data_IF_821242882269
#
_entry.id   IF_821242882269
#
_cell.length_a   1.000
_cell.length_b   1.000
_cell.length_c   1.000
_cell.angle_alpha   90.00
_cell.angle_beta   90.00
_cell.angle_gamma   90.00
#
_symmetry.space_group_name_H-M   'P 1'
#
loop_
_entity.id
_entity.type
_entity.pdbx_description
1 polymer ?
#
# COMPACT_ATOMS: atom_id res chain seq x y z
N UNK A 1 3.61 5.91 -26.67
CA UNK A 1 2.75 7.26 -25.92
C UNK A 1 4.24 8.09 -25.13
N UNK A 2 3.94 9.54 -25.48
CA UNK A 2 5.10 10.39 -25.09
C UNK A 2 4.54 10.85 -23.97
N UNK A 3 5.51 10.56 -23.00
CA UNK A 3 5.20 11.37 -21.69
C UNK A 3 5.79 12.61 -21.56
N UNK A 4 4.63 13.59 -20.85
CA UNK A 4 4.84 15.02 -20.98
C UNK A 4 5.14 14.98 -19.43
N UNK A 5 6.26 15.93 -19.22
CA UNK A 5 6.78 16.08 -17.73
C UNK A 5 6.27 17.46 -17.71
N UNK A 6 5.64 17.86 -16.53
CA UNK A 6 6.21 18.95 -15.79
C UNK A 6 6.70 19.10 -15.15
N UNK A 7 7.34 20.37 -14.33
CA UNK A 7 8.30 20.34 -13.11
C UNK A 7 7.80 21.91 -12.49
N UNK A 8 7.04 21.22 -11.43
CA UNK A 8 6.59 22.64 -10.68
C UNK A 8 7.72 22.69 -9.52
N UNK A 9 8.35 24.01 -8.95
CA UNK A 9 9.38 24.13 -8.38
C UNK A 9 9.16 25.37 -7.55
N UNK A 10 8.95 24.96 -5.83
CA UNK A 10 8.33 25.70 -5.04
C UNK A 10 9.71 26.18 -4.08
N UNK A 11 9.44 27.25 -3.69
CA UNK A 11 10.64 27.87 -3.03
C UNK A 11 10.34 27.52 -1.49
N UNK A 12 9.51 27.71 -0.85
CA UNK A 12 8.53 27.71 -0.04
C UNK A 12 8.53 26.65 0.83
N UNK A 13 9.08 26.37 2.51
CA UNK A 13 9.27 25.59 3.56
C UNK A 13 7.94 25.33 3.71
N UNK A 14 6.75 25.06 2.97
CA UNK A 14 5.12 24.34 3.42
C UNK A 14 4.73 23.61 1.74
N UNK A 15 5.59 23.01 1.42
CA UNK A 15 5.32 21.82 0.75
C UNK A 15 3.87 20.85 1.21
N UNK A 16 3.22 20.84 1.81
CA UNK A 16 2.38 19.99 2.43
C UNK A 16 0.95 20.24 1.92
N UNK A 17 0.55 22.20 1.83
CA UNK A 17 -0.16 22.28 1.14
C UNK A 17 -0.62 22.45 -0.22
N UNK A 18 1.12 22.92 -1.29
CA UNK A 18 1.46 22.47 -2.06
C UNK A 18 1.13 21.05 -2.63
N UNK A 19 1.45 19.83 -2.03
CA UNK A 19 1.31 18.15 -2.51
C UNK A 19 -0.11 18.09 -2.38
N UNK A 20 -0.80 19.01 -1.44
CA UNK A 20 -2.29 18.79 -1.23
C UNK A 20 -3.17 19.01 -2.42
N UNK A 21 -2.40 20.15 -2.83
CA UNK A 21 -3.02 20.91 -4.05
C UNK A 21 -2.87 20.12 -5.65
N UNK A 22 -1.71 19.67 -5.35
CA UNK A 22 -1.30 19.20 -6.90
C UNK A 22 -1.98 17.27 -6.90
N UNK A 23 -1.60 16.72 -5.68
CA UNK A 23 -2.87 15.28 -5.41
C UNK A 23 -4.09 15.33 -5.99
N UNK A 24 -4.52 16.62 -5.48
CA UNK A 24 -6.11 16.87 -6.69
C UNK A 24 -6.57 16.61 -7.78
N UNK A 25 -4.87 16.75 -8.32
CA UNK A 25 -5.56 16.52 -10.16
C UNK A 25 -4.61 15.33 -10.53
N UNK A 26 -3.54 14.42 -9.99
CA UNK A 26 -3.33 13.66 -9.86
C UNK A 26 -3.59 12.49 -9.64
N UNK A 27 -3.42 11.44 -10.50
CA UNK A 27 -4.04 10.55 -9.99
C UNK A 27 -3.03 9.17 -9.40
N UNK A 28 -1.80 9.41 -9.27
CA UNK A 28 -0.97 9.08 -8.21
C UNK A 28 -0.37 9.21 -7.49
N UNK A 29 0.46 9.53 -6.37
CA UNK A 29 1.65 10.18 -6.30
C UNK A 29 2.46 9.67 -5.79
N UNK A 30 3.87 9.35 -6.24
CA UNK A 30 5.00 8.22 -6.37
C UNK A 30 6.28 8.91 -5.02
N UNK A 31 6.32 8.36 -4.17
CA UNK A 31 7.58 8.80 -3.37
C UNK A 31 8.89 7.99 -2.84
N UNK A 32 9.59 8.56 -2.86
CA UNK A 32 11.09 7.50 -2.40
C UNK A 32 10.67 7.35 -0.95
N UNK A 33 10.27 6.00 -0.66
CA UNK A 33 10.20 5.53 0.84
C UNK A 33 11.97 5.60 1.75
N UNK A 34 13.08 5.93 0.75
CA UNK A 34 13.86 5.91 1.92
C UNK A 34 14.19 7.22 2.57
N UNK A 35 14.50 8.40 1.78
CA UNK A 35 15.15 10.10 1.90
C UNK A 35 13.84 10.09 2.96
N UNK A 36 12.97 9.53 3.05
CA UNK A 36 11.21 10.01 3.96
C UNK A 36 12.11 9.35 5.59
N UNK A 37 12.79 8.66 5.27
CA UNK A 37 13.03 7.17 6.44
C UNK A 37 14.57 7.88 7.04
N UNK A 38 14.94 8.72 6.27
CA UNK A 38 16.82 8.85 6.46
C UNK A 38 17.05 9.77 7.95
N UNK A 39 16.03 10.83 8.22
CA UNK A 39 16.30 12.10 8.91
C UNK A 39 15.64 12.18 10.02
N UNK A 40 15.71 10.89 10.65
CA UNK A 40 14.44 10.56 12.15
C UNK A 40 14.64 9.37 13.09
N UNK A 41 14.78 10.27 14.14
CA UNK A 41 14.45 8.79 15.40
C UNK A 41 13.83 7.30 14.97
N UNK A 42 15.06 6.51 15.01
CA UNK A 42 14.31 5.04 14.55
C UNK A 42 13.58 3.88 14.55
N UNK A 43 12.04 4.96 15.02
CA UNK A 43 11.15 3.93 15.49
C UNK A 43 9.68 4.99 14.98
N UNK A 44 9.44 5.95 14.12
CA UNK A 44 8.14 5.98 13.16
C UNK A 44 8.62 7.16 12.45
N UNK A 45 7.87 6.71 11.32
CA UNK A 45 7.45 7.90 10.31
C UNK A 45 7.49 8.92 10.69
N UNK A 46 8.15 9.96 9.95
CA UNK A 46 8.24 11.77 10.72
C UNK A 46 7.15 12.39 10.62
N UNK A 47 6.86 13.31 11.22
CA UNK A 47 5.53 13.61 11.42
C UNK A 47 5.16 14.25 10.25
N UNK A 48 5.96 14.95 8.63
CA UNK A 48 5.75 15.05 7.53
C UNK A 48 5.24 14.16 6.72
N UNK A 49 5.72 12.49 6.91
CA UNK A 49 5.00 11.85 6.34
C UNK A 49 3.91 11.58 6.63
N UNK A 50 3.86 11.44 8.00
CA UNK A 50 2.00 10.57 8.09
C UNK A 50 0.86 12.21 7.89
N UNK A 51 2.08 13.51 7.85
CA UNK A 51 0.89 14.71 6.87
C UNK A 51 0.38 14.34 5.75
N UNK A 52 1.67 14.09 4.56
CA UNK A 52 1.15 13.45 3.45
C UNK A 52 0.57 12.62 3.43
N UNK A 53 0.43 11.07 3.68
CA UNK A 53 -0.12 10.18 4.14
C UNK A 53 -1.35 10.26 4.15
N UNK A 54 -1.81 11.11 5.38
CA UNK A 54 -3.07 11.92 5.45
C UNK A 54 -3.89 12.91 4.80
N UNK A 55 -3.21 13.54 3.64
CA UNK A 55 -3.63 15.27 3.78
C UNK A 55 -3.51 14.68 1.27
N UNK A 56 -3.26 14.07 1.53
CA UNK A 56 -2.99 13.57 -0.19
C UNK A 56 -4.38 13.39 -0.57
N UNK A 57 -5.20 13.85 -1.76
CA UNK A 57 -6.08 13.24 -2.62
C UNK A 57 -5.99 12.23 -3.70
N UNK A 58 -5.10 12.09 -3.76
CA UNK A 58 -5.03 10.63 -4.49
C UNK A 58 -4.05 9.54 -3.94
N UNK A 59 -4.17 7.99 -4.48
CA UNK A 59 -3.47 7.14 -3.86
C UNK A 59 -1.89 7.36 -4.11
N UNK A 60 -1.25 6.56 -3.11
CA UNK A 60 0.39 7.20 -2.94
C UNK A 60 0.70 5.36 -3.29
N UNK A 61 1.58 5.68 -3.86
CA UNK A 61 3.26 4.55 -4.28
C UNK A 61 4.58 4.87 -3.78
N UNK A 62 4.93 4.33 -2.47
CA UNK A 62 6.10 4.19 -1.85
C UNK A 62 7.01 3.27 -2.64
N UNK A 63 8.23 3.96 -3.16
CA UNK A 63 9.40 3.06 -3.63
C UNK A 63 10.38 2.71 -2.74
N UNK A 64 11.13 2.04 -3.00
CA UNK A 64 12.72 2.28 -2.53
C UNK A 64 13.60 2.64 -3.70
N UNK A 65 15.00 3.40 -3.27
CA UNK A 65 15.39 3.50 -4.30
C UNK A 65 15.63 2.53 -5.97
N UNK A 66 15.51 1.30 -5.58
CA UNK A 66 15.66 0.20 -6.12
C UNK A 66 14.41 -0.51 -6.40
N UNK A 67 13.37 0.44 -7.11
CA UNK A 67 12.25 -0.36 -7.59
C UNK A 67 12.14 -1.05 -8.62
N UNK A 68 11.92 -2.02 -8.95
CA UNK A 68 11.42 -3.13 -9.95
C UNK A 68 9.98 -3.38 -9.74
N UNK A 69 9.79 -3.99 -11.63
CA UNK A 69 8.85 -4.14 -12.04
C UNK A 69 7.89 -5.48 -11.23
N UNK A 70 6.86 -5.42 -10.91
CA UNK A 70 6.21 -6.36 -9.40
C UNK A 70 6.17 -7.84 -10.28
N UNK A 71 6.76 -8.88 -10.04
CA UNK A 71 6.37 -10.78 -10.23
C UNK A 71 5.17 -10.85 -9.77
N UNK A 72 4.88 -10.09 -8.34
CA UNK A 72 3.51 -10.62 -7.54
C UNK A 72 2.86 -9.68 -6.97
N UNK A 73 1.47 -9.35 -6.87
CA UNK A 73 1.05 -8.26 -6.28
C UNK A 73 0.50 -9.23 -5.00
N UNK A 74 0.86 -8.16 -3.74
CA UNK A 74 0.20 -8.69 -2.69
C UNK A 74 -1.27 -7.49 -2.18
N UNK A 75 -2.53 -8.20 -1.80
CA UNK A 75 -3.41 -7.63 -1.65
C UNK A 75 -3.65 -7.65 -0.24
N UNK A 76 -3.55 -6.61 0.40
CA UNK A 76 -4.05 -6.95 2.41
C UNK A 76 -5.50 -6.28 2.64
N UNK A 77 -6.20 -7.17 3.27
CA UNK A 77 -7.30 -7.13 2.97
C UNK A 77 -8.04 -7.62 4.24
N UNK A 78 -8.44 -6.23 5.13
CA UNK A 78 -9.18 -6.17 6.39
C UNK A 78 -10.34 -6.35 6.91
N UNK A 79 -11.34 -6.47 5.76
CA UNK A 79 -13.06 -6.17 5.68
C UNK A 79 -13.07 -5.03 5.59
N UNK A 80 -12.16 -3.70 5.59
CA UNK A 80 -12.52 -2.15 5.69
C UNK A 80 -13.06 -1.86 4.46
N UNK A 81 -13.61 -0.78 3.93
CA UNK A 81 -13.61 0.00 2.94
C UNK A 81 -12.77 0.79 2.06
N UNK A 82 -11.89 0.72 3.17
CA UNK A 82 -10.70 1.39 2.68
C UNK A 82 -9.56 0.10 1.60
N UNK A 83 -9.40 -0.50 2.28
CA UNK A 83 -8.71 -2.06 2.07
C UNK A 83 -9.77 -2.32 -0.09
N UNK A 84 -10.74 -2.16 0.03
CA UNK A 84 -11.32 -2.36 -0.53
C UNK A 84 -11.26 -1.14 -1.76
N UNK A 85 -11.36 0.07 -1.29
CA UNK A 85 -10.84 1.09 -2.18
C UNK A 85 -9.43 0.97 -2.40
N UNK A 86 -8.59 0.89 -1.78
CA UNK A 86 -7.44 0.46 -2.40
C UNK A 86 -7.15 -0.59 -3.49
N UNK A 87 -7.52 -1.79 -3.54
CA UNK A 87 -7.30 -2.56 -4.12
C UNK A 87 -8.16 -2.26 -5.40
N UNK A 88 -9.23 -1.39 -5.53
CA UNK A 88 -10.19 -0.91 -6.74
C UNK A 88 -8.96 -0.05 -7.16
N UNK A 89 -8.51 1.17 -6.58
CA UNK A 89 -7.64 1.88 -7.10
C UNK A 89 -6.27 1.09 -7.81
N UNK A 90 -5.60 0.40 -6.93
CA UNK A 90 -4.52 -0.20 -7.62
C UNK A 90 -4.79 -0.86 -8.90
N UNK A 91 -6.03 -1.76 -8.70
CA UNK A 91 -5.87 -2.52 -9.78
C UNK A 91 -6.76 -1.26 -11.40
N UNK A 92 -7.10 -0.33 -11.40
CA UNK A 92 -7.83 0.80 -11.89
C UNK A 92 -6.41 1.47 -12.80
N UNK A 93 -5.62 1.64 -12.23
CA UNK A 93 -4.46 2.44 -12.29
C UNK A 93 -2.96 1.58 -12.73
N UNK A 94 -2.99 0.24 -12.57
CA UNK A 94 -2.44 -0.70 -12.70
C UNK A 94 -2.77 -1.80 -13.66
N UNK A 95 -3.43 -2.00 -14.86
CA UNK A 95 -3.91 -2.96 -15.55
C UNK A 95 -3.34 -3.71 -16.64
N UNK A 96 -1.55 -2.93 -16.20
CA UNK A 96 -1.05 -3.97 -17.14
C UNK A 96 -0.41 -4.98 -16.12
N UNK A 97 -0.76 -4.91 -14.75
CA UNK A 97 -0.51 -6.46 -13.74
C UNK A 97 -1.08 -7.38 -13.75
N UNK A 98 -2.99 -7.00 -14.60
CA UNK A 98 -3.86 -7.83 -14.39
C UNK A 98 -3.72 -9.69 -14.46
N UNK A 99 -2.48 -10.09 -15.46
CA UNK A 99 -1.93 -11.06 -15.60
C UNK A 99 -0.90 -11.47 -14.30
N UNK A 100 -0.53 -10.96 -13.37
CA UNK A 100 0.05 -11.37 -12.08
C UNK A 100 -0.15 -12.30 -11.09
N UNK A 101 0.87 -13.11 -10.69
CA UNK A 101 -0.46 -13.84 -9.31
C UNK A 101 -0.15 -13.10 -8.62
N UNK A 102 -1.62 -12.65 -8.01
CA UNK A 102 -2.09 -12.26 -6.74
C UNK A 102 -2.46 -13.00 -5.37
N UNK A 103 -2.01 -12.41 -4.43
CA UNK A 103 -2.14 -12.92 -3.20
C UNK A 103 -3.01 -12.16 -2.63
N UNK A 104 -4.24 -12.74 -2.14
CA UNK A 104 -5.21 -11.75 -0.93
C UNK A 104 -5.21 -12.34 0.72
N UNK A 105 -4.67 -11.34 0.56
CA UNK A 105 -4.14 -11.90 2.78
C UNK A 105 -4.70 -11.24 3.57
N UNK A 106 -6.05 -11.96 3.78
CA UNK A 106 -6.86 -11.44 4.94
C UNK A 106 -5.86 -12.22 6.46
N UNK A 107 -5.94 -11.24 7.81
CA UNK A 107 -5.66 -11.33 8.53
C UNK A 107 -6.66 -11.15 9.67
N UNK A 108 -7.23 -12.72 10.31
CA UNK A 108 -7.98 -12.32 11.45
C UNK A 108 -7.40 -12.70 12.95
N UNK A 109 -8.21 -12.35 13.68
CA UNK A 109 -7.59 -11.66 15.04
C UNK A 109 -8.28 -13.25 15.76
N UNK A 110 -9.27 -13.99 15.74
CA UNK A 110 -9.22 -15.45 16.31
C UNK A 110 -9.16 -16.67 15.41
N UNK A 111 -9.20 -17.99 15.58
CA UNK A 111 -9.16 -18.90 14.53
C UNK A 111 -11.11 -18.47 14.32
N UNK A 112 -12.13 -19.02 15.16
CA UNK A 112 -13.21 -18.33 14.79
C UNK A 112 -13.94 -17.36 13.76
N UNK A 113 -12.76 -16.10 13.74
CA UNK A 113 -13.17 -14.94 12.85
C UNK A 113 -13.60 -15.24 11.43
N UNK A 114 -15.01 -15.38 11.22
CA UNK A 114 -14.99 -15.58 9.68
C UNK A 114 -14.40 -14.07 8.80
N UNK A 115 -14.05 -14.80 7.30
CA UNK A 115 -13.29 -13.78 6.37
C UNK A 115 -14.64 -13.05 5.81
N UNK A 116 -14.79 -11.87 6.13
CA UNK A 116 -15.60 -10.69 5.76
C UNK A 116 -16.02 -10.74 4.66
N UNK A 117 -17.04 -10.44 4.14
CA UNK A 117 -17.30 -9.98 2.31
C UNK A 117 -16.83 -11.13 1.63
N UNK A 118 -16.50 -12.78 2.21
CA UNK A 118 -15.61 -13.16 1.20
C UNK A 118 -15.90 -13.23 -0.53
N UNK A 119 -16.45 -13.57 -0.54
CA UNK A 119 -17.28 -13.68 -1.74
C UNK A 119 -17.47 -12.49 -2.91
N UNK A 120 -17.54 -11.74 -2.17
CA UNK A 120 -17.65 -9.91 -2.85
C UNK A 120 -16.74 -10.12 -3.19
N UNK A 121 -15.30 -9.68 -2.45
CA UNK A 121 -13.98 -9.45 -2.43
C UNK A 121 -13.55 -10.68 -3.15
N UNK A 122 -13.60 -12.04 -3.32
CA UNK A 122 -13.66 -12.82 -4.39
C UNK A 122 -13.65 -12.55 -5.70
N UNK A 123 -14.90 -12.11 -5.57
CA UNK A 123 -15.51 -11.56 -7.29
C UNK A 123 -14.91 -10.30 -7.81
N UNK A 124 -14.70 -9.41 -7.07
CA UNK A 124 -13.97 -8.27 -7.06
C UNK A 124 -12.77 -8.30 -7.49
N UNK A 125 -11.86 -8.95 -6.91
CA UNK A 125 -10.20 -9.48 -6.98
C UNK A 125 -9.83 -10.20 -8.50
N UNK A 126 -11.14 -11.31 -8.36
CA UNK A 126 -10.57 -11.58 -9.50
C UNK A 126 -11.44 -11.46 -11.00
N UNK A 127 -12.22 -10.39 -11.39
CA UNK A 127 -12.72 -9.41 -11.92
C UNK A 127 -11.09 -8.50 -12.59
N UNK A 128 -10.23 -8.58 -12.02
CA UNK A 128 -9.20 -7.54 -12.23
C UNK A 128 -7.52 -8.33 -12.20
N UNK A 129 -7.57 -9.64 -12.04
CA UNK A 129 -7.02 -10.68 -12.06
C UNK A 129 -7.23 -12.04 -12.10
N UNK A 130 -6.84 -12.94 -12.80
CA UNK A 130 -6.40 -13.82 -13.58
C UNK A 130 -5.83 -15.00 -12.52
N UNK A 131 -4.68 -14.73 -11.79
CA UNK A 131 -4.43 -15.70 -11.15
C UNK A 131 -4.14 -14.96 -9.84
N UNK A 132 -5.78 -15.66 -8.82
CA UNK A 132 -6.10 -15.60 -7.44
C UNK A 132 -5.89 -16.43 -6.44
N UNK A 133 -5.11 -15.67 -5.59
CA UNK A 133 -4.72 -17.18 -4.18
C UNK A 133 -5.35 -16.38 -3.06
N UNK A 134 -5.69 -16.47 -2.14
CA UNK A 134 -6.08 -16.37 -0.71
C UNK A 134 -5.06 -17.19 0.38
N UNK A 135 -5.18 -16.29 1.26
CA UNK A 135 -3.75 -16.53 2.04
C UNK A 135 -5.05 -15.95 3.42
N UNK A 136 -5.51 -16.86 4.62
CA UNK A 136 -5.93 -16.15 6.03
C UNK A 136 -4.48 -16.79 6.84
N UNK A 137 -4.43 -16.05 7.53
CA UNK A 137 -3.60 -15.51 8.44
C UNK A 137 -3.77 -15.26 9.82
N UNK A 138 -3.79 -15.78 11.43
CA UNK A 138 -3.89 -15.26 12.37
C UNK A 138 -2.96 -13.84 12.63
N UNK A 139 -3.75 -13.28 13.68
CA UNK A 139 -2.64 -11.77 13.95
C UNK A 139 -1.50 -12.16 15.13
N UNK A 140 -1.30 -13.75 15.09
CA UNK A 140 -0.25 -13.87 15.84
C UNK A 140 0.78 -14.62 15.30
N UNK A 141 0.31 -13.84 14.27
CA UNK A 141 1.39 -14.69 13.20
C UNK A 141 1.97 -13.57 12.04
N UNK A 142 2.25 -12.20 12.48
CA UNK A 142 2.40 -10.82 12.36
C UNK A 142 3.98 -11.04 11.53
N UNK A 143 4.15 -11.53 12.75
CA UNK A 143 5.94 -11.82 12.65
C UNK A 143 6.28 -13.01 10.93
N UNK A 144 5.35 -14.00 10.93
CA UNK A 144 5.20 -14.70 9.71
C UNK A 144 5.08 -14.11 8.63
N UNK A 145 3.89 -12.87 8.27
CA UNK A 145 3.79 -12.45 7.57
C UNK A 145 4.87 -11.33 7.26
N UNK A 146 5.20 -10.58 8.36
CA UNK A 146 6.67 -9.98 7.81
C UNK A 146 7.92 -10.70 7.22
N UNK A 147 8.35 -11.78 7.49
CA UNK A 147 9.01 -12.63 6.87
C UNK A 147 8.79 -13.40 5.52
N UNK A 148 7.52 -13.40 5.60
CA UNK A 148 6.99 -14.58 4.22
C UNK A 148 6.82 -13.50 2.90
N UNK A 149 6.39 -12.09 2.98
CA UNK A 149 6.39 -11.16 2.29
C UNK A 149 7.49 -11.01 1.38
N UNK A 150 8.65 -10.82 1.72
CA UNK A 150 10.09 -10.88 1.46
C UNK A 150 10.46 -11.81 0.51
N UNK A 151 10.31 -13.00 0.86
CA UNK A 151 10.60 -14.13 0.13
C UNK A 151 9.50 -14.46 -0.86
N UNK A 152 8.41 -13.37 -1.37
CA UNK A 152 7.73 -13.66 -2.43
C UNK A 152 9.12 -12.87 -4.03
N UNK A 153 8.51 -13.57 -5.39
CA UNK A 153 9.08 -12.70 -6.08
C UNK A 153 8.72 -11.52 -6.48
N UNK A 154 9.72 -10.92 -5.97
CA UNK A 154 9.17 -9.42 -6.50
C UNK A 154 7.98 -8.41 -6.16
N UNK A 155 7.63 -8.68 -4.39
CA UNK A 155 6.22 -8.07 -4.30
C UNK A 155 5.94 -6.73 -4.18
N UNK A 156 5.04 -6.18 -4.77
CA UNK A 156 4.49 -5.01 -4.63
C UNK A 156 2.93 -5.39 -3.22
N UNK A 157 3.07 -4.81 -2.28
CA UNK A 157 1.72 -4.26 -1.19
C UNK A 157 0.76 -3.44 -1.36
N UNK A 158 -0.07 -3.90 -1.82
CA UNK A 158 -1.15 -3.03 -1.62
C UNK A 158 -1.90 -2.78 -0.43
N UNK A 159 -2.32 -1.77 0.42
CA UNK A 159 -3.00 -1.98 1.53
C UNK A 159 -3.97 -0.31 1.31
N UNK A 160 -5.04 -0.80 2.13
CA UNK A 160 -5.92 0.53 2.51
C UNK A 160 -5.13 1.36 3.37
N UNK A 161 -5.52 2.53 3.27
CA UNK A 161 -5.08 3.78 4.66
C UNK A 161 -5.29 3.10 5.83
N UNK A 162 -4.31 3.60 6.55
CA UNK A 162 -4.49 3.76 8.13
C UNK A 162 -5.84 3.98 8.82
N UNK A 163 -6.65 2.57 8.67
CA UNK A 163 -7.92 2.96 9.01
C UNK A 163 -7.73 3.26 10.84
N UNK A 164 -9.40 3.48 11.18
CA UNK A 164 -9.67 3.42 12.80
C UNK A 164 -9.73 1.94 13.52
N UNK A 165 -9.79 0.94 12.71
CA UNK A 165 -10.09 -0.37 13.36
C UNK A 165 -8.42 -1.14 13.37
N UNK A 166 -8.98 -1.89 14.52
CA UNK A 166 -7.72 -2.62 15.21
C UNK A 166 -7.09 -3.47 14.71
N UNK A 167 -7.41 -3.89 13.84
CA UNK A 167 -7.14 -5.10 12.44
C UNK A 167 -6.30 -3.85 11.70
N UNK A 168 -6.28 -2.88 11.51
CA UNK A 168 -5.39 -1.64 10.62
C UNK A 168 -3.98 -1.86 11.39
N UNK A 169 -3.86 -2.05 12.96
CA UNK A 169 -2.97 -2.43 13.35
C UNK A 169 -1.66 -2.97 12.80
N UNK A 170 -2.37 -4.48 11.95
CA UNK A 170 -1.35 -5.38 11.16
C UNK A 170 -1.02 -4.96 10.30
N UNK A 171 -1.13 -3.66 9.58
CA UNK A 171 -0.70 -2.61 8.21
C UNK A 171 -0.21 -1.27 9.01
N UNK A 172 0.10 -1.54 10.30
CA UNK A 172 0.52 -0.24 11.12
C UNK A 172 1.25 0.85 9.98
N UNK A 173 2.04 1.81 10.53
CA UNK A 173 3.01 2.79 10.11
C UNK A 173 4.44 2.13 10.11
N UNK A 174 4.27 2.17 11.51
CA UNK A 174 5.51 1.17 12.15
C UNK A 174 5.54 -0.55 11.10
N UNK A 175 4.87 -0.95 10.63
CA UNK A 175 5.15 -2.29 9.92
C UNK A 175 5.33 -1.64 8.36
N UNK A 176 4.63 -0.70 8.06
CA UNK A 176 5.18 -0.03 6.33
C UNK A 176 6.27 0.31 5.89
N UNK A 177 6.77 1.48 7.65
CA UNK A 177 8.12 1.92 7.53
C UNK A 177 9.08 0.55 6.96
N UNK A 178 8.91 0.04 8.45
CA UNK A 178 9.82 -1.51 8.15
C UNK A 178 10.01 -2.21 6.99
N UNK A 179 8.82 -2.54 6.65
CA UNK A 179 8.51 -3.18 5.04
C UNK A 179 9.71 -2.45 4.00
N UNK A 180 9.32 -1.31 3.86
CA UNK A 180 10.05 0.00 2.90
C UNK A 180 11.68 -0.09 3.29
N UNK A 181 12.03 0.11 4.23
CA UNK A 181 13.35 0.32 4.80
C UNK A 181 14.27 -0.39 4.68
N UNK A 182 13.86 -2.33 5.59
CA UNK A 182 14.30 -3.23 5.67
C UNK A 182 14.43 -3.97 4.59
N UNK A 183 13.06 -4.12 4.15
CA UNK A 183 13.06 -5.30 2.89
C UNK A 183 12.81 -4.60 1.54
N UNK A 184 13.00 -3.28 1.39
CA UNK A 184 12.96 -2.65 -0.16
C UNK A 184 11.86 -2.92 -0.58
N UNK A 185 10.69 -3.20 -0.28
CA UNK A 185 8.96 -3.77 -1.13
C UNK A 185 8.05 -2.22 -1.11
N UNK A 186 7.71 -2.17 -2.43
CA UNK A 186 7.21 -1.02 -3.01
C UNK A 186 5.48 -1.70 -2.08
N UNK A 187 4.62 -0.11 -1.32
CA UNK A 187 3.82 -0.08 -1.21
C UNK A 187 2.94 0.73 -1.61
N UNK A 188 1.81 0.35 -2.14
CA UNK A 188 0.82 1.18 -2.55
C UNK A 188 -0.80 1.72 -1.72
N UNK A 189 -0.57 2.45 -1.29
CA UNK A 189 -1.64 2.66 -0.31
C UNK A 189 -2.89 3.65 -0.70
N UNK A 190 -3.90 3.83 -0.64
CA UNK A 190 -4.91 4.69 -1.06
C UNK A 190 -5.83 4.60 0.46
N UNK A 191 -6.72 6.13 0.31
CA UNK A 191 -8.27 6.07 1.67
C UNK A 191 -8.85 6.94 0.64
N UNK A 192 -9.93 6.60 1.39
CA UNK A 192 -11.05 7.36 0.78
C UNK A 192 -11.66 8.48 2.00
#
# INVERSE_FOLDING_TARGET
HSIQMFIHKDRLDFALALIRRETRFADLLVLDGQHFFENIDDRQPNAYMKEILHTTECPILLVPAKTVIPGKIILAYDGSASSVYAIKQFSQLFPEFSGLPVTLVYLRESKEAAFPDRENIEELVSGYFTDLRLLQLEVDHKDFFFRWLPEQERPWLVTGSYGRSDLSQLFSRSFIAALIREHKIPVFTAHR
#
